data_IF_173506127626
#
_entry.id   IF_173506127626
#
_cell.length_a   1.000
_cell.length_b   1.000
_cell.length_c   1.000
_cell.angle_alpha   90.00
_cell.angle_beta   90.00
_cell.angle_gamma   90.00
#
_symmetry.space_group_name_H-M   'P 1'
#
loop_
_entity.id
_entity.type
_entity.pdbx_description
1 polymer ?
#
# COMPACT_ATOMS: atom_id res chain seq x y z
N UNK A 1 7.03 20.55 9.03
CA UNK A 1 7.74 20.15 7.68
C UNK A 1 6.71 20.79 6.57
N UNK A 2 7.29 21.33 6.04
CA UNK A 2 6.74 22.38 4.83
C UNK A 2 6.43 21.14 3.66
N UNK A 3 6.80 20.42 3.45
CA UNK A 3 6.39 19.15 2.33
C UNK A 3 4.71 18.93 3.00
N UNK A 4 4.91 18.32 4.03
CA UNK A 4 4.17 17.69 4.93
C UNK A 4 2.59 18.95 4.46
N UNK A 5 2.77 20.17 4.93
CA UNK A 5 1.82 20.99 5.18
C UNK A 5 1.42 21.22 3.93
N UNK A 6 2.07 20.78 2.80
CA UNK A 6 1.62 21.16 1.22
C UNK A 6 0.87 20.38 0.94
N UNK A 7 1.06 18.72 1.38
CA UNK A 7 0.23 18.29 0.74
C UNK A 7 -1.31 17.66 1.67
N UNK A 8 -0.89 18.08 2.74
CA UNK A 8 -2.17 18.20 3.50
C UNK A 8 -3.00 19.32 2.92
N UNK A 9 -2.63 20.44 2.95
CA UNK A 9 -3.50 21.46 2.57
C UNK A 9 -3.85 21.26 0.83
N UNK A 10 -3.49 20.60 0.08
CA UNK A 10 -3.79 20.14 -1.41
C UNK A 10 -5.08 19.08 -1.43
N UNK A 11 -4.39 17.64 -0.37
CA UNK A 11 -5.29 16.51 -0.36
C UNK A 11 -6.20 16.35 0.75
N UNK A 12 -6.11 17.59 1.65
CA UNK A 12 -6.52 16.94 2.90
C UNK A 12 -6.09 16.30 4.06
N UNK A 13 -4.82 15.48 4.16
CA UNK A 13 -4.16 14.00 4.38
C UNK A 13 -3.08 14.86 4.88
N UNK A 14 -2.35 13.91 5.69
CA UNK A 14 -1.12 14.21 5.90
C UNK A 14 0.05 13.46 5.26
N UNK A 15 1.26 13.83 4.82
CA UNK A 15 1.78 13.25 4.01
C UNK A 15 2.18 12.22 4.21
N UNK A 16 2.42 11.57 5.33
CA UNK A 16 2.51 10.14 5.76
C UNK A 16 0.78 9.28 5.40
N UNK A 17 -0.28 9.60 5.41
CA UNK A 17 -1.03 9.11 4.81
C UNK A 17 -1.42 9.27 3.20
N UNK A 18 -0.53 10.60 2.27
CA UNK A 18 -0.71 10.15 1.45
C UNK A 18 0.24 8.96 1.00
N UNK A 19 1.78 9.09 1.55
CA UNK A 19 2.26 8.01 1.27
C UNK A 19 1.85 7.13 1.05
N UNK A 20 1.14 6.19 2.25
CA UNK A 20 0.42 5.43 2.27
C UNK A 20 -0.42 4.39 1.65
N UNK A 21 -1.09 6.02 0.79
CA UNK A 21 -1.84 5.73 -0.26
C UNK A 21 -1.78 5.58 -1.33
N UNK A 22 -0.74 6.04 -1.73
CA UNK A 22 -0.07 5.67 -3.09
C UNK A 22 0.79 4.29 -2.92
N UNK A 23 1.51 3.65 -1.75
CA UNK A 23 1.76 2.55 -1.42
C UNK A 23 0.86 1.08 -2.02
N UNK A 24 -0.28 1.53 -1.05
CA UNK A 24 -1.50 1.23 -1.54
C UNK A 24 -1.94 0.52 -2.60
N UNK A 25 -2.00 1.75 -3.70
CA UNK A 25 -2.25 1.90 -5.45
C UNK A 25 -1.30 0.86 -5.52
N UNK A 26 -0.18 1.26 -5.76
CA UNK A 26 1.40 0.52 -5.97
C UNK A 26 0.97 -1.11 -5.80
N UNK A 27 0.90 -1.35 -4.56
CA UNK A 27 0.22 -2.70 -4.07
C UNK A 27 -0.82 -3.27 -5.00
N UNK A 28 -1.72 -2.39 -4.87
CA UNK A 28 -2.87 -3.06 -5.88
C UNK A 28 -2.58 -3.67 -7.43
N UNK A 29 -1.90 -2.90 -7.45
CA UNK A 29 -1.18 -3.17 -9.27
C UNK A 29 -0.36 -4.31 -9.25
N UNK A 30 0.79 -4.39 -8.49
CA UNK A 30 1.17 -5.54 -7.79
C UNK A 30 0.81 -6.81 -7.97
N UNK A 31 -0.55 -6.77 -6.95
CA UNK A 31 -1.16 -8.02 -6.61
C UNK A 31 -1.98 -8.83 -7.87
N UNK A 32 -2.21 -7.73 -8.97
CA UNK A 32 -3.03 -8.22 -10.30
C UNK A 32 -1.65 -9.05 -10.81
N UNK A 33 -0.86 -8.91 -10.84
CA UNK A 33 0.23 -9.87 -11.45
C UNK A 33 0.41 -10.91 -11.39
N UNK A 34 -0.21 -12.21 -11.61
CA UNK A 34 -0.11 -13.58 -11.68
C UNK A 34 1.67 -14.06 -11.15
N UNK A 35 2.65 -13.23 -11.86
CA UNK A 35 4.09 -13.57 -11.72
C UNK A 35 4.33 -13.07 -10.20
N UNK A 36 3.41 -12.39 -10.00
CA UNK A 36 4.05 -11.88 -8.45
C UNK A 36 3.66 -12.55 -6.94
N UNK A 37 4.52 -12.94 -6.48
CA UNK A 37 3.73 -13.51 -4.98
C UNK A 37 3.63 -12.02 -4.12
N UNK A 38 2.58 -12.15 -2.98
CA UNK A 38 2.72 -11.36 -2.14
C UNK A 38 3.79 -10.74 -1.24
N UNK A 39 4.66 -11.50 -0.99
CA UNK A 39 5.98 -11.62 -0.59
C UNK A 39 6.73 -10.56 -1.22
N UNK A 40 6.81 -10.60 -2.94
CA UNK A 40 7.27 -9.62 -3.82
C UNK A 40 7.02 -8.29 -4.20
N UNK A 41 5.82 -8.53 -3.61
CA UNK A 41 5.13 -6.88 -3.66
C UNK A 41 5.36 -5.89 -2.55
N UNK A 42 5.32 -6.92 -1.52
CA UNK A 42 5.88 -6.27 -0.16
C UNK A 42 7.31 -5.53 -0.19
N UNK A 43 8.36 -6.62 -0.53
CA UNK A 43 9.66 -5.85 -1.04
C UNK A 43 9.82 -5.09 -1.71
N UNK A 44 9.29 -4.92 -3.16
CA UNK A 44 9.13 -4.07 -3.89
C UNK A 44 8.66 -2.48 -3.39
N UNK A 45 7.91 -2.39 -2.83
CA UNK A 45 7.21 -1.26 -1.78
C UNK A 45 8.29 -1.47 -0.71
N UNK A 46 9.50 -1.76 -0.24
CA UNK A 46 10.40 -1.73 0.98
C UNK A 46 9.65 -1.93 1.82
N UNK A 47 8.97 -3.14 2.51
CA UNK A 47 8.36 -3.87 3.28
C UNK A 47 9.81 -4.39 3.82
N UNK A 48 10.32 -4.88 4.58
CA UNK A 48 11.19 -5.27 5.31
C UNK A 48 10.12 -6.98 5.72
N UNK A 49 9.07 -6.76 6.53
CA UNK A 49 7.87 -8.13 6.34
C UNK A 49 6.96 -8.20 5.99
N UNK A 50 7.06 -9.11 4.98
CA UNK A 50 5.53 -9.03 4.48
C UNK A 50 4.04 -8.86 5.22
N UNK A 51 4.54 -9.61 6.48
CA UNK A 51 3.31 -9.38 7.79
C UNK A 51 3.09 -7.71 8.13
N UNK A 52 3.98 -6.95 7.87
CA UNK A 52 3.64 -5.37 8.04
C UNK A 52 2.94 -4.81 6.79
N UNK A 53 3.04 -5.58 5.86
CA UNK A 53 2.83 -5.06 4.37
C UNK A 53 0.96 -5.57 4.16
N UNK A 54 0.48 -6.61 5.04
CA UNK A 54 -0.29 -7.17 4.76
C UNK A 54 -1.49 -6.64 5.87
N UNK A 55 -0.87 -6.12 6.93
CA UNK A 55 -1.58 -5.08 8.08
C UNK A 55 -2.29 -4.41 7.44
N UNK A 56 -0.89 -3.31 6.81
CA UNK A 56 -1.51 -2.14 6.11
C UNK A 56 -2.51 -2.56 5.13
N UNK A 57 -2.04 -2.93 4.67
CA UNK A 57 -3.35 -3.27 3.30
C UNK A 57 -4.79 -3.86 3.64
N UNK A 58 -4.69 -4.34 4.67
CA UNK A 58 -5.70 -4.74 5.10
C UNK A 58 -6.71 -3.49 6.01
N UNK A 59 -5.83 -2.82 6.60
CA UNK A 59 -6.59 -1.55 7.25
C UNK A 59 -6.76 -0.43 6.51
N UNK A 60 -6.11 -0.71 5.16
CA UNK A 60 -6.69 0.29 4.17
C UNK A 60 -7.48 0.40 2.82
N UNK A 61 -7.52 -1.15 2.88
CA UNK A 61 -8.76 -1.60 1.82
C UNK A 61 -9.80 -2.53 2.66
N UNK A 62 -9.69 -2.96 3.15
CA UNK A 62 -10.59 -3.98 3.84
C UNK A 62 -10.60 -5.50 3.92
N UNK A 63 -9.79 -5.90 3.26
CA UNK A 63 -9.51 -6.92 3.13
C UNK A 63 -7.68 -7.27 2.67
N UNK A 64 -7.52 -8.44 3.00
CA UNK A 64 -5.88 -9.00 2.85
C UNK A 64 -5.35 -9.12 1.55
N UNK A 65 -4.22 -8.71 1.14
CA UNK A 65 -3.60 -9.04 -0.28
C UNK A 65 -3.96 -10.24 -0.64
N UNK A 66 -3.62 -11.62 0.09
CA UNK A 66 -4.11 -12.75 -0.33
C UNK A 66 -5.74 -12.45 -1.01
N UNK A 67 -6.40 -12.10 -0.07
CA UNK A 67 -7.78 -12.42 -0.69
C UNK A 67 -8.45 -11.07 -1.85
N UNK A 68 -7.39 -9.93 -1.74
CA UNK A 68 -7.06 -8.96 -3.01
C UNK A 68 -6.79 -9.71 -3.85
N UNK A 69 -6.03 -10.71 -4.20
CA UNK A 69 -5.56 -11.31 -5.65
C UNK A 69 -6.42 -12.50 -5.69
N UNK A 70 -7.26 -12.79 -5.13
CA UNK A 70 -7.73 -14.39 -5.24
C UNK A 70 -8.88 -14.07 -5.73
N UNK A 71 -9.50 -12.43 -5.74
CA UNK A 71 -11.13 -11.71 -5.89
C UNK A 71 -10.71 -11.54 -7.52
N UNK A 72 -9.54 -11.44 -8.01
CA UNK A 72 -9.37 -11.05 -9.62
C UNK A 72 -8.64 -12.07 -10.17
#
# INVERSE_FOLDING_TARGET
NYFGDLVKKETGKSAQEYIQLKMIDAAKEGLLDPNKTIGQVAYELGFQYPQHFSRLFKKNVGCTPNEYKQQN
#
